data_IF_072382826652
#
_entry.id   IF_072382826652
#
_cell.length_a   1.000
_cell.length_b   1.000
_cell.length_c   1.000
_cell.angle_alpha   90.00
_cell.angle_beta   90.00
_cell.angle_gamma   90.00
#
_symmetry.space_group_name_H-M   'P 1'
#
loop_
_entity.id
_entity.type
_entity.pdbx_description
1 polymer ?
#
# COMPACT_ATOMS: atom_id res chain seq x y z
N UNK A 1 26.73 7.57 -7.38
CA UNK A 1 26.14 7.65 -9.14
C UNK A 1 26.08 9.33 -8.80
N UNK A 2 26.33 10.57 -9.61
CA UNK A 2 25.26 11.55 -9.38
C UNK A 2 24.16 11.59 -10.55
N UNK A 3 23.72 12.42 -10.31
CA UNK A 3 22.35 12.56 -11.79
C UNK A 3 23.06 12.64 -12.97
N UNK A 4 24.15 14.13 -12.85
CA UNK A 4 25.04 14.31 -14.54
C UNK A 4 25.79 13.04 -14.81
N UNK A 5 26.14 12.09 -14.12
CA UNK A 5 26.51 10.81 -14.80
C UNK A 5 25.19 9.40 -15.08
N UNK A 6 24.23 9.46 -14.41
CA UNK A 6 22.58 9.15 -14.58
C UNK A 6 22.26 9.91 -16.45
N UNK A 7 22.72 10.88 -16.68
CA UNK A 7 22.23 11.55 -17.98
C UNK A 7 23.05 11.29 -18.65
N UNK A 8 24.40 11.40 -19.04
CA UNK A 8 25.28 11.10 -19.88
C UNK A 8 25.16 9.34 -20.00
N UNK A 9 24.78 8.99 -19.05
CA UNK A 9 24.85 7.41 -19.74
C UNK A 9 23.38 6.85 -20.66
N UNK A 10 22.25 7.51 -19.75
CA UNK A 10 20.76 7.41 -20.98
C UNK A 10 21.25 8.01 -21.94
N UNK A 11 21.68 9.09 -22.48
CA UNK A 11 21.91 9.76 -23.56
C UNK A 11 23.26 8.84 -24.13
N UNK A 12 23.84 8.58 -23.70
CA UNK A 12 25.08 7.34 -24.51
C UNK A 12 23.86 6.26 -24.77
N UNK A 13 22.81 5.46 -24.02
CA UNK A 13 22.17 4.37 -24.01
C UNK A 13 21.04 4.73 -25.44
N UNK A 14 20.53 6.01 -25.23
CA UNK A 14 19.31 6.01 -26.42
C UNK A 14 20.22 6.50 -27.67
N UNK A 15 21.24 6.85 -27.80
CA UNK A 15 21.94 7.44 -29.19
C UNK A 15 22.91 5.97 -29.59
N UNK A 16 22.54 4.98 -29.04
CA UNK A 16 23.25 4.34 -29.26
C UNK A 16 24.92 3.53 -28.93
N UNK A 17 25.13 4.57 -28.38
CA UNK A 17 26.92 4.50 -28.32
C UNK A 17 27.03 3.36 -27.18
N UNK A 18 25.85 3.51 -26.16
CA UNK A 18 25.97 2.30 -25.06
C UNK A 18 24.64 0.86 -25.59
N UNK A 19 25.51 -0.34 -25.80
CA UNK A 19 24.31 -1.47 -26.12
C UNK A 19 23.58 -2.14 -25.37
N UNK A 20 24.24 -1.89 -24.10
CA UNK A 20 23.80 -2.60 -22.66
C UNK A 20 24.22 -1.39 -21.84
N UNK A 21 23.63 -1.92 -20.88
CA UNK A 21 23.10 -1.60 -19.21
C UNK A 21 22.54 -2.07 -18.23
N UNK A 22 23.76 -2.33 -17.08
CA UNK A 22 23.42 -3.20 -16.02
C UNK A 22 23.27 -2.49 -14.75
N UNK A 23 22.10 -2.61 -14.20
CA UNK A 23 21.07 -1.84 -13.24
C UNK A 23 20.72 -2.28 -12.35
N UNK A 24 20.48 -1.57 -10.84
CA UNK A 24 19.97 -2.34 -10.07
C UNK A 24 18.38 -1.85 -9.99
N UNK A 25 17.32 -2.72 -9.39
CA UNK A 25 16.15 -2.19 -9.34
C UNK A 25 16.22 -0.82 -9.18
N UNK A 26 17.20 -0.26 -7.98
CA UNK A 26 16.74 1.21 -7.48
C UNK A 26 17.45 2.20 -8.63
N UNK A 27 18.02 1.29 -9.40
CA UNK A 27 18.37 2.46 -10.42
C UNK A 27 17.37 2.66 -11.28
N UNK A 28 17.42 1.49 -12.00
CA UNK A 28 16.14 1.29 -12.98
C UNK A 28 15.21 1.90 -12.61
N UNK A 29 14.72 1.83 -11.85
CA UNK A 29 13.24 2.92 -11.21
C UNK A 29 13.38 4.67 -11.64
N UNK A 30 15.08 4.65 -11.10
CA UNK A 30 14.93 6.54 -11.55
C UNK A 30 15.24 6.65 -12.92
N UNK A 31 15.44 5.86 -14.08
CA UNK A 31 15.99 5.67 -15.67
C UNK A 31 14.36 6.04 -16.69
N UNK A 32 14.44 6.80 -17.41
CA UNK A 32 13.40 6.47 -18.37
C UNK A 32 14.03 5.91 -19.44
N UNK A 33 14.09 4.58 -19.54
CA UNK A 33 14.67 4.08 -20.97
C UNK A 33 14.00 2.75 -21.40
N UNK A 34 14.02 2.97 -22.39
CA UNK A 34 13.25 1.93 -22.92
C UNK A 34 14.29 1.16 -23.79
N UNK A 35 14.42 -0.44 -23.55
CA UNK A 35 15.32 -0.91 -24.48
C UNK A 35 14.87 -2.18 -25.46
N UNK A 36 15.60 -2.78 -26.70
CA UNK A 36 14.43 -3.48 -27.39
C UNK A 36 14.62 -4.97 -26.47
N UNK A 37 15.72 -4.64 -25.39
CA UNK A 37 15.39 -6.29 -24.49
C UNK A 37 15.59 -5.69 -23.61
N UNK A 38 14.86 -6.42 -22.52
CA UNK A 38 15.39 -6.79 -20.63
C UNK A 38 15.45 -7.72 -20.37
N UNK A 39 16.56 -7.93 -19.41
CA UNK A 39 16.83 -9.21 -18.58
C UNK A 39 16.74 -8.61 -17.06
N UNK A 40 16.33 -9.74 -16.98
CA UNK A 40 16.26 -10.03 -15.28
C UNK A 40 16.49 -11.07 -14.82
N UNK A 41 18.01 -10.88 -14.04
CA UNK A 41 18.75 -11.70 -14.10
C UNK A 41 18.72 -12.54 -12.76
N UNK A 42 18.39 -11.44 -11.93
CA UNK A 42 18.29 -12.35 -10.42
C UNK A 42 16.22 -11.98 -9.65
N UNK A 43 15.90 -12.56 -9.54
CA UNK A 43 14.21 -12.95 -9.16
C UNK A 43 14.18 -12.36 -8.05
N UNK A 44 15.02 -12.67 -6.94
CA UNK A 44 15.03 -12.61 -5.08
C UNK A 44 16.27 -10.97 -5.39
N UNK A 45 15.61 -10.75 -3.81
CA UNK A 45 16.14 -9.12 -3.12
C UNK A 45 16.36 -9.96 -1.83
N UNK A 46 17.56 -9.72 -1.16
CA UNK A 46 18.08 -9.90 0.06
C UNK A 46 16.65 -8.99 0.85
N UNK A 47 16.14 -9.43 2.05
CA UNK A 47 15.15 -9.27 2.62
C UNK A 47 15.61 -8.94 4.18
N UNK A 48 15.78 -7.87 4.90
CA UNK A 48 16.89 -7.46 5.98
C UNK A 48 15.78 -8.06 7.73
N UNK A 49 14.21 -8.02 7.28
CA UNK A 49 13.68 -8.31 8.53
C UNK A 49 13.68 -9.69 8.13
N UNK A 50 13.59 -10.70 6.96
CA UNK A 50 13.24 -11.68 7.47
C UNK A 50 14.53 -12.77 7.16
N UNK A 51 15.67 -12.12 6.84
CA UNK A 51 16.99 -12.87 7.16
C UNK A 51 17.19 -13.41 6.19
N UNK A 52 16.58 -13.26 5.42
CA UNK A 52 16.45 -14.31 3.58
C UNK A 52 16.39 -13.18 2.33
N UNK A 53 16.54 -13.99 1.11
CA UNK A 53 16.51 -13.53 0.21
C UNK A 53 15.11 -14.07 -0.22
N UNK A 54 14.15 -12.45 -0.63
CA UNK A 54 12.74 -12.93 -1.34
C UNK A 54 12.24 -12.75 -2.61
N UNK A 55 11.49 -13.08 -2.67
CA UNK A 55 11.27 -12.81 -4.26
C UNK A 55 10.65 -11.43 -4.36
N UNK A 56 10.91 -10.75 -5.32
CA UNK A 56 10.56 -9.38 -5.78
C UNK A 56 9.20 -9.63 -6.32
N UNK A 57 8.55 -8.21 -6.06
CA UNK A 57 6.97 -8.21 -6.50
C UNK A 57 6.60 -8.58 -7.53
N UNK A 58 5.46 -9.16 -7.86
CA UNK A 58 5.18 -9.15 -9.33
C UNK A 58 5.13 -7.78 -10.47
N UNK A 59 4.69 -6.67 -9.39
CA UNK A 59 4.03 -5.34 -10.07
C UNK A 59 6.03 -5.19 -10.44
N UNK A 60 6.61 -5.30 -9.72
CA UNK A 60 8.20 -4.45 -9.32
C UNK A 60 8.45 -5.06 -11.05
N UNK A 61 8.68 -6.65 -11.06
CA UNK A 61 8.78 -7.44 -12.27
C UNK A 61 8.33 -6.98 -13.77
N UNK A 62 7.06 -6.77 -13.44
CA UNK A 62 6.11 -6.20 -14.52
C UNK A 62 6.31 -5.11 -15.12
N UNK A 63 6.84 -4.21 -13.97
CA UNK A 63 7.41 -2.82 -15.00
C UNK A 63 9.18 -2.64 -15.25
N UNK A 64 9.70 -3.55 -14.86
CA UNK A 64 10.90 -4.00 -15.61
C UNK A 64 10.33 -4.59 -16.95
N UNK A 65 10.03 -5.31 -17.15
CA UNK A 65 9.43 -5.93 -17.94
C UNK A 65 8.93 -4.85 -19.12
N UNK A 66 8.02 -3.90 -19.04
CA UNK A 66 7.35 -3.26 -19.40
C UNK A 66 8.23 -1.74 -20.23
N UNK A 67 9.77 -2.15 -19.82
CA UNK A 67 10.86 -1.41 -20.48
C UNK A 67 11.38 -1.53 -21.33
N UNK A 68 10.77 -3.14 -21.99
CA UNK A 68 11.34 -3.74 -23.08
C UNK A 68 10.42 -3.09 -24.15
N UNK A 69 11.17 -2.95 -25.63
CA UNK A 69 10.47 -2.64 -26.89
C UNK A 69 10.57 -0.91 -26.83
N UNK A 70 11.33 -0.68 -27.46
CA UNK A 70 11.48 0.99 -28.11
C UNK A 70 10.16 1.49 -28.97
N UNK A 71 9.15 1.87 -28.30
CA UNK A 71 8.54 3.17 -29.14
C UNK A 71 8.94 3.62 -30.38
N UNK A 72 8.84 2.97 -31.97
CA UNK A 72 8.88 3.60 -33.47
C UNK A 72 10.51 3.34 -33.44
N UNK A 73 11.03 2.42 -33.08
CA UNK A 73 12.07 2.04 -33.09
C UNK A 73 12.20 0.44 -33.21
N UNK A 74 11.61 -0.81 -32.41
CA UNK A 74 11.48 -2.23 -32.55
C UNK A 74 9.86 -2.63 -33.31
N UNK A 75 10.17 -3.21 -33.77
CA UNK A 75 8.65 -3.84 -33.81
C UNK A 75 8.14 -4.61 -32.26
N UNK A 76 8.81 -5.17 -32.02
CA UNK A 76 8.36 -6.15 -30.84
C UNK A 76 9.60 -5.44 -29.29
N UNK A 77 9.41 -5.82 -28.43
CA UNK A 77 9.66 -6.38 -27.05
C UNK A 77 10.39 -7.70 -26.79
N UNK A 78 10.98 -7.70 -26.22
CA UNK A 78 11.43 -8.92 -25.12
C UNK A 78 11.86 -8.85 -23.64
N UNK A 79 11.35 -9.45 -23.21
CA UNK A 79 11.71 -9.53 -21.55
C UNK A 79 12.40 -11.19 -21.37
N UNK A 80 13.31 -11.22 -20.79
CA UNK A 80 13.66 -12.74 -19.95
C UNK A 80 13.71 -12.50 -18.38
N UNK A 81 13.54 -13.82 -18.34
CA UNK A 81 13.95 -13.58 -16.55
C UNK A 81 14.47 -14.82 -16.32
N UNK A 82 15.51 -15.01 -15.63
CA UNK A 82 16.77 -15.91 -15.90
C UNK A 82 16.29 -17.06 -14.61
N UNK A 83 15.98 -18.14 -15.08
CA UNK A 83 15.90 -19.66 -14.01
C UNK A 83 17.09 -19.70 -14.22
N UNK A 84 17.72 -21.19 -12.65
CA UNK A 84 18.58 -21.67 -12.65
C UNK A 84 18.05 -23.15 -12.93
N UNK A 85 17.13 -23.40 -12.58
CA UNK A 85 16.44 -24.82 -12.82
C UNK A 85 15.09 -25.07 -13.76
N UNK A 86 14.60 -26.11 -13.97
CA UNK A 86 13.17 -26.26 -14.88
C UNK A 86 12.00 -26.22 -13.63
N UNK A 87 12.30 -26.36 -12.62
CA UNK A 87 10.98 -26.11 -11.59
C UNK A 87 11.61 -25.04 -11.49
N UNK A 88 11.97 -24.30 -11.18
CA UNK A 88 12.03 -22.03 -11.11
C UNK A 88 11.68 -21.85 -12.43
N UNK A 89 11.92 -22.49 -13.50
CA UNK A 89 11.03 -22.31 -14.95
C UNK A 89 9.27 -21.70 -14.86
N UNK A 90 8.73 -23.38 -14.16
CA UNK A 90 7.58 -23.39 -14.21
C UNK A 90 7.15 -22.51 -12.62
N UNK A 91 7.54 -21.94 -11.84
CA UNK A 91 7.03 -20.78 -10.52
C UNK A 91 7.21 -19.90 -11.29
N UNK A 92 8.47 -19.19 -12.04
CA UNK A 92 8.42 -17.95 -12.39
C UNK A 92 7.55 -17.83 -13.51
N UNK A 93 7.13 -18.38 -14.50
CA UNK A 93 6.48 -18.49 -15.45
C UNK A 93 4.93 -18.04 -15.03
N UNK A 94 4.69 -18.93 -13.55
CA UNK A 94 2.91 -18.81 -12.95
C UNK A 94 3.00 -17.76 -12.17
N UNK A 95 4.12 -17.29 -11.72
CA UNK A 95 4.08 -16.25 -10.74
C UNK A 95 4.54 -14.82 -11.46
N UNK A 96 5.13 -14.75 -12.30
CA UNK A 96 5.53 -13.57 -12.83
C UNK A 96 4.78 -12.86 -14.44
N UNK A 97 3.96 -14.12 -15.00
CA UNK A 97 3.73 -14.09 -16.43
C UNK A 97 2.45 -14.17 -16.49
N UNK A 98 2.11 -15.56 -15.84
CA UNK A 98 0.06 -15.84 -15.88
C UNK A 98 -0.24 -14.93 -14.24
N UNK A 99 0.54 -14.70 -13.19
CA UNK A 99 0.36 -13.89 -12.19
C UNK A 99 -0.42 -12.12 -12.25
N UNK A 100 -1.19 -12.53 -11.25
CA UNK A 100 -1.56 -11.06 -11.22
C UNK A 100 -0.71 -9.89 -10.27
N UNK A 101 -0.14 -8.70 -10.26
CA UNK A 101 0.23 -7.96 -9.39
C UNK A 101 -0.49 -7.99 -7.55
N UNK A 102 0.62 -8.19 -6.92
CA UNK A 102 0.06 -8.13 -5.65
C UNK A 102 -1.17 -6.31 -5.57
N UNK A 103 -2.26 -7.24 -4.90
CA UNK A 103 -2.69 -5.89 -4.14
C UNK A 103 -2.02 -4.55 -3.41
N UNK A 104 -2.53 -3.31 -3.38
CA UNK A 104 -2.00 -2.37 -2.95
C UNK A 104 -2.17 -2.12 -1.62
N UNK A 105 -1.84 -2.25 -0.58
CA UNK A 105 -2.05 -2.17 1.03
C UNK A 105 -1.68 -0.72 1.51
N UNK A 106 -2.53 -0.43 2.60
CA UNK A 106 -2.03 0.92 2.82
C UNK A 106 -1.20 0.20 4.00
N UNK A 107 -0.36 1.28 4.22
CA UNK A 107 1.00 1.44 4.80
C UNK A 107 0.91 2.41 6.37
N UNK A 108 -0.16 3.08 6.22
CA UNK A 108 -0.79 3.90 7.56
C UNK A 108 -0.71 2.78 8.87
N UNK A 109 -0.69 1.88 8.72
CA UNK A 109 -0.94 1.25 9.76
C UNK A 109 -0.05 -0.71 9.37
N UNK A 110 0.16 -0.70 10.27
CA UNK A 110 0.60 -2.41 10.49
C UNK A 110 -0.30 -3.27 10.47
N UNK A 111 -0.50 -4.08 9.61
CA UNK A 111 -1.66 -5.13 9.82
C UNK A 111 -1.50 -6.41 10.75
N UNK A 112 0.05 -6.22 10.69
CA UNK A 112 0.16 -8.11 11.53
C UNK A 112 0.70 -7.13 13.32
N UNK A 113 0.48 -5.67 13.63
CA UNK A 113 0.66 -5.31 15.12
C UNK A 113 -0.58 -5.68 15.47
N UNK A 114 -0.60 -6.05 16.98
CA UNK A 114 -1.35 -6.38 17.91
C UNK A 114 -1.52 -5.41 18.91
N UNK A 115 -0.14 -4.89 19.24
CA UNK A 115 -0.34 -3.76 20.24
C UNK A 115 0.58 -2.31 19.26
N UNK A 116 -0.11 -1.20 19.97
CA UNK A 116 -0.13 0.16 19.28
C UNK A 116 1.59 0.34 19.07
N UNK A 117 2.52 0.29 20.00
CA UNK A 117 3.87 0.26 20.13
C UNK A 117 4.52 -0.73 19.25
N UNK A 118 4.01 -2.04 18.35
CA UNK A 118 4.25 -2.44 17.11
C UNK A 118 3.57 -1.43 15.58
N UNK A 119 2.94 -0.65 15.50
CA UNK A 119 2.45 -0.27 14.85
C UNK A 119 3.24 1.48 14.81
N UNK A 120 4.53 1.63 14.68
CA UNK A 120 5.12 2.74 14.45
C UNK A 120 4.69 4.31 13.63
N UNK A 121 3.85 3.83 12.26
CA UNK A 121 3.07 4.59 11.48
C UNK A 121 2.35 5.14 12.01
N UNK A 122 1.16 4.47 12.37
CA UNK A 122 -0.75 5.13 13.13
C UNK A 122 0.17 5.87 14.20
N UNK A 123 0.95 5.47 15.09
CA UNK A 123 1.53 6.08 16.48
C UNK A 123 1.95 7.40 16.04
N UNK A 124 2.95 7.71 15.04
CA UNK A 124 3.76 8.73 14.37
C UNK A 124 2.29 9.57 13.71
N UNK A 125 1.79 9.40 13.25
CA UNK A 125 0.76 9.97 12.37
C UNK A 125 -0.53 10.49 13.57
N UNK A 126 -0.90 9.75 13.92
CA UNK A 126 -1.66 10.51 15.44
C UNK A 126 -0.95 11.68 16.24
N UNK A 127 0.22 11.50 16.64
CA UNK A 127 0.98 12.30 17.35
C UNK A 127 0.92 13.67 16.81
N UNK A 128 1.74 13.22 15.29
CA UNK A 128 1.48 14.67 14.41
C UNK A 128 0.60 15.60 14.50
N UNK A 129 -0.68 14.62 14.07
CA UNK A 129 -1.99 15.40 14.05
C UNK A 129 -2.43 16.11 15.23
N UNK A 130 -2.20 15.52 16.51
CA UNK A 130 -2.63 16.18 17.70
C UNK A 130 -1.37 17.53 18.19
N UNK A 131 -0.41 17.10 18.18
CA UNK A 131 0.97 18.20 17.81
C UNK A 131 0.74 19.32 17.24
N UNK A 132 0.53 19.07 16.05
CA UNK A 132 0.44 20.16 15.05
C UNK A 132 -0.30 21.00 15.01
N UNK A 133 -1.92 20.53 16.11
CA UNK A 133 -3.15 21.39 16.18
C UNK A 133 -4.36 21.40 15.42
N UNK A 134 -4.26 20.64 14.33
CA UNK A 134 -5.23 20.28 13.38
C UNK A 134 -6.04 19.23 13.88
N UNK A 135 -5.98 18.52 14.93
CA UNK A 135 -7.16 17.39 15.12
C UNK A 135 -6.65 17.19 16.92
N UNK A 136 -7.84 17.92 17.84
CA UNK A 136 -7.63 17.82 18.89
C UNK A 136 -8.75 16.80 19.69
N UNK A 137 -9.38 15.92 19.18
CA UNK A 137 -10.67 15.43 19.92
C UNK A 137 -10.41 13.76 18.97
N UNK A 138 -10.70 12.90 19.49
CA UNK A 138 -10.89 11.54 19.01
C UNK A 138 -11.74 11.47 17.77
N UNK A 139 -13.20 11.98 18.12
CA UNK A 139 -13.79 11.85 16.84
C UNK A 139 -13.42 12.66 15.12
N UNK A 140 -12.74 13.69 15.73
CA UNK A 140 -12.02 14.22 14.51
C UNK A 140 -11.32 13.34 13.65
N UNK A 141 -10.08 13.02 14.88
CA UNK A 141 -9.20 11.72 13.79
C UNK A 141 -9.31 10.05 13.68
N UNK A 142 -10.79 10.00 14.11
CA UNK A 142 -11.13 9.10 13.68
C UNK A 142 -12.48 9.13 12.13
N UNK A 143 -12.75 10.59 12.01
CA UNK A 143 -13.48 10.83 10.86
C UNK A 143 -12.14 11.30 9.82
N UNK A 144 -11.20 11.70 10.41
CA UNK A 144 -9.85 11.92 8.99
C UNK A 144 -9.07 10.70 8.69
N UNK A 145 -9.15 9.48 9.53
CA UNK A 145 -8.51 8.24 8.78
C UNK A 145 -9.86 7.22 8.07
N UNK A 146 -10.82 7.82 8.57
CA UNK A 146 -11.89 7.15 7.68
C UNK A 146 -12.26 7.64 6.04
N UNK A 147 -11.45 8.65 5.80
CA UNK A 147 -11.16 9.38 4.26
C UNK A 147 -10.28 9.17 4.04
N UNK A 148 -9.28 8.16 4.36
CA UNK A 148 -8.24 7.40 4.08
C UNK A 148 -7.99 6.09 3.48
N UNK A 149 -6.86 5.82 2.57
CA UNK A 149 -6.94 4.88 1.90
C UNK A 149 -7.03 3.10 3.10
N UNK A 150 -6.54 3.57 4.48
CA UNK A 150 -6.68 2.76 5.15
C UNK A 150 -7.90 2.16 5.50
N UNK A 151 -9.39 2.76 5.61
CA UNK A 151 -10.64 2.45 5.57
C UNK A 151 -11.06 1.77 4.86
N UNK A 152 -10.30 1.41 3.58
CA UNK A 152 -11.31 0.26 2.50
C UNK A 152 -10.32 -1.23 3.04
N UNK A 153 -9.79 -0.63 4.03
CA UNK A 153 -9.13 -2.04 4.04
C UNK A 153 -9.13 -2.69 5.54
N UNK A 154 -9.82 -2.12 6.39
CA UNK A 154 -10.49 -2.14 8.03
C UNK A 154 -11.69 -2.12 7.93
N UNK A 155 -12.16 -2.59 9.08
CA UNK A 155 -13.52 -1.96 9.64
C UNK A 155 -13.74 -0.83 10.17
N UNK A 156 -14.76 -0.01 9.95
CA UNK A 156 -14.80 1.07 11.09
C UNK A 156 -14.60 0.96 12.43
N UNK A 157 -14.81 -0.42 12.98
CA UNK A 157 -14.75 -0.28 14.65
C UNK A 157 -13.17 -1.17 14.87
N UNK A 158 -12.34 -1.29 13.76
CA UNK A 158 -11.25 -2.01 14.04
C UNK A 158 -10.43 -0.89 13.86
N UNK A 159 -10.47 0.20 12.87
CA UNK A 159 -10.06 1.45 12.47
C UNK A 159 -10.06 2.48 14.18
N UNK A 160 -11.07 2.17 14.16
CA UNK A 160 -11.75 2.72 16.01
C UNK A 160 -10.58 2.43 17.36
N UNK A 161 -10.56 1.41 17.13
CA UNK A 161 -9.53 0.47 18.16
C UNK A 161 -8.32 0.81 18.01
N UNK A 162 -7.90 0.69 16.71
CA UNK A 162 -6.23 0.68 16.44
C UNK A 162 -6.48 2.25 17.00
N UNK A 163 -6.92 3.12 16.74
CA UNK A 163 -6.39 4.88 17.02
C UNK A 163 -6.63 4.47 18.71
N UNK A 164 -7.44 4.58 19.40
CA UNK A 164 -7.56 4.38 20.80
C UNK A 164 -6.87 3.33 21.30
N UNK A 165 -6.22 2.56 20.55
CA UNK A 165 -5.09 2.14 20.99
C UNK A 165 -3.87 2.88 21.75
N UNK A 166 -3.63 3.56 20.02
CA UNK A 166 -2.57 4.56 19.72
C UNK A 166 -2.49 5.97 20.64
N UNK A 167 -4.07 6.04 20.95
CA UNK A 167 -4.07 7.13 22.16
C UNK A 167 -3.86 7.25 23.62
N UNK A 168 -4.02 5.96 24.06
CA UNK A 168 -3.93 5.26 25.16
C UNK A 168 -2.17 5.14 25.67
N UNK A 169 -1.64 4.36 24.33
CA UNK A 169 0.05 4.42 24.18
C UNK A 169 0.45 6.04 24.36
N UNK A 170 0.54 6.80 23.81
CA UNK A 170 0.58 8.14 23.82
C UNK A 170 0.45 9.09 25.33
N UNK A 171 -0.85 8.55 25.87
CA UNK A 171 -0.96 9.26 27.02
C UNK A 171 0.32 8.42 28.48
N UNK A 172 -0.15 6.68 27.93
CA UNK A 172 0.54 6.46 28.65
C UNK A 172 2.09 6.88 29.02
N UNK A 173 2.07 7.19 27.71
CA UNK A 173 3.70 7.38 27.34
C UNK A 173 4.18 9.10 27.74
N UNK A 174 3.30 10.17 28.32
CA UNK A 174 3.05 11.23 28.64
C UNK A 174 3.40 12.20 26.97
N UNK A 175 3.21 11.34 26.35
CA UNK A 175 3.90 12.40 24.84
C UNK A 175 2.35 13.10 24.67
N UNK A 176 1.39 12.80 25.66
CA UNK A 176 -0.31 13.72 25.20
C UNK A 176 -1.20 13.58 26.62
N UNK A 177 -1.88 14.67 26.44
CA UNK A 177 -2.84 14.75 28.09
C UNK A 177 -3.89 14.85 27.21
N UNK A 178 -4.73 14.21 28.11
CA UNK A 178 -6.15 13.82 27.84
C UNK A 178 -7.27 15.34 28.65
N UNK A 179 -7.32 16.49 28.39
CA UNK A 179 -8.18 16.97 29.47
C UNK A 179 -9.62 16.84 29.39
N UNK A 180 -10.25 15.73 29.27
CA UNK A 180 -11.86 15.54 29.51
C UNK A 180 -12.72 15.38 28.04
N UNK A 181 -13.92 14.96 28.27
CA UNK A 181 -14.67 14.84 27.23
C UNK A 181 -15.22 16.64 26.97
N UNK A 182 -15.53 17.06 25.53
CA UNK A 182 -16.16 18.11 25.02
C UNK A 182 -17.68 18.38 24.82
N UNK A 183 -18.34 18.69 24.76
CA UNK A 183 -20.11 19.14 24.92
C UNK A 183 -20.15 19.73 23.20
N UNK A 184 -19.19 20.16 22.62
CA UNK A 184 -19.22 20.62 21.22
C UNK A 184 -19.33 19.77 20.45
N UNK A 185 -18.16 19.03 20.81
CA UNK A 185 -17.56 17.43 20.18
C UNK A 185 -18.91 16.44 19.79
N UNK A 186 -19.63 16.20 21.50
CA UNK A 186 -20.46 15.48 21.18
C UNK A 186 -21.86 15.78 20.54
N UNK A 187 -22.44 17.39 20.23
CA UNK A 187 -23.17 17.86 19.87
C UNK A 187 -23.24 17.72 18.59
N UNK A 188 -21.99 17.51 17.98
CA UNK A 188 -21.09 17.76 15.99
C UNK A 188 -21.16 15.87 16.18
N UNK A 189 -21.40 15.15 17.20
CA UNK A 189 -21.47 13.68 16.78
C UNK A 189 -22.94 13.71 16.69
N UNK A 190 -23.60 14.27 17.38
CA UNK A 190 -25.52 14.20 17.50
C UNK A 190 -25.93 14.62 15.85
N UNK A 191 -25.53 15.76 15.96
CA UNK A 191 -26.02 16.18 14.16
C UNK A 191 -25.45 15.75 13.16
N UNK A 192 -24.51 14.95 12.98
CA UNK A 192 -23.69 13.95 12.14
C UNK A 192 -24.99 13.11 11.31
N UNK A 193 -25.74 13.56 10.87
CA UNK A 193 -25.92 11.98 9.64
C UNK A 193 -25.08 11.70 8.99
N UNK A 194 -24.89 10.42 8.85
CA UNK A 194 -24.54 9.76 7.83
C UNK A 194 -25.07 10.16 6.63
N UNK A 195 -24.53 11.30 5.40
CA UNK A 195 -25.07 11.12 4.48
C UNK A 195 -24.12 10.54 3.78
N UNK A 196 -24.91 8.97 3.30
CA UNK A 196 -25.08 7.75 2.01
C UNK A 196 -24.53 9.24 0.94
N UNK A 197 -23.41 9.52 0.71
CA UNK A 197 -23.28 10.38 -0.88
C UNK A 197 -22.74 8.93 -1.25
N UNK A 198 -24.30 9.10 -2.24
CA UNK A 198 -24.72 8.06 -3.21
C UNK A 198 -23.61 8.52 -4.10
N UNK A 199 -22.18 8.01 -4.34
CA UNK A 199 -20.86 8.18 -4.97
C UNK A 199 -21.50 8.03 -6.10
N UNK A 200 -22.06 8.50 -7.04
CA UNK A 200 -22.44 9.15 -8.68
C UNK A 200 -20.99 9.08 -9.52
N UNK A 201 -20.27 7.97 -9.43
CA UNK A 201 -19.00 7.84 -9.96
C UNK A 201 -19.88 7.52 -11.36
N UNK A 202 -20.44 7.90 -12.55
CA UNK A 202 -20.52 7.89 -13.77
C UNK A 202 -18.94 6.89 -14.36
N UNK A 203 -18.46 5.88 -13.45
CA UNK A 203 -17.77 4.90 -14.37
C UNK A 203 -18.89 3.54 -14.85
N UNK A 204 -19.20 3.79 -16.21
CA UNK A 204 -19.92 2.89 -15.91
C UNK A 204 -19.18 1.64 -16.32
N UNK A 205 -20.05 0.80 -15.90
CA UNK A 205 -19.32 -0.55 -15.23
C UNK A 205 -18.96 -1.33 -16.61
N UNK A 206 -18.17 -2.03 -17.49
CA UNK A 206 -17.32 -1.98 -18.97
C UNK A 206 -18.49 -3.52 -18.69
N UNK A 207 -18.71 -3.40 -19.73
CA UNK A 207 -19.90 -4.61 -20.66
C UNK A 207 -19.76 -5.82 -20.31
N UNK A 208 -18.39 -6.48 -20.05
CA UNK A 208 -18.16 -7.64 -19.69
C UNK A 208 -18.72 -8.02 -18.07
N UNK A 209 -18.31 -7.32 -17.24
CA UNK A 209 -18.80 -7.46 -15.71
C UNK A 209 -20.22 -8.14 -15.54
N UNK A 210 -21.21 -8.07 -16.47
CA UNK A 210 -22.31 -8.49 -16.77
C UNK A 210 -22.24 -9.81 -16.93
N UNK A 211 -21.31 -10.40 -17.78
CA UNK A 211 -21.36 -11.36 -18.20
C UNK A 211 -20.71 -12.29 -17.43
N UNK A 212 -19.69 -12.10 -16.15
CA UNK A 212 -19.63 -12.96 -14.94
C UNK A 212 -20.50 -13.23 -14.11
N UNK A 213 -21.70 -12.45 -14.17
CA UNK A 213 -22.56 -12.92 -12.99
C UNK A 213 -23.90 -14.10 -13.20
N UNK A 214 -24.01 -14.21 -15.08
CA UNK A 214 -24.69 -15.27 -15.03
C UNK A 214 -24.27 -16.65 -15.30
N UNK A 215 -23.22 -17.04 -14.79
CA UNK A 215 -22.31 -18.15 -14.49
C UNK A 215 -23.45 -19.17 -13.65
N UNK A 216 -24.09 -20.00 -13.44
CA UNK A 216 -24.87 -20.73 -12.43
C UNK A 216 -23.34 -21.58 -11.96
N UNK A 217 -23.58 -21.73 -10.44
CA UNK A 217 -22.79 -22.60 -9.52
C UNK A 217 -21.66 -21.50 -8.76
N UNK A 218 -21.60 -20.84 -8.51
CA UNK A 218 -20.20 -19.93 -8.14
C UNK A 218 -20.62 -19.40 -6.83
N UNK A 219 -20.35 -19.74 -5.69
CA UNK A 219 -20.90 -19.40 -4.47
C UNK A 219 -20.37 -18.74 -3.91
N UNK A 220 -19.87 -17.35 -3.48
CA UNK A 220 -19.08 -16.71 -2.60
C UNK A 220 -19.13 -17.02 -1.02
N UNK A 221 -18.30 -17.98 -0.66
CA UNK A 221 -18.34 -18.17 0.76
C UNK A 221 -17.48 -17.44 1.39
N UNK A 222 -18.32 -16.59 2.28
CA UNK A 222 -18.00 -15.58 3.66
C UNK A 222 -17.29 -16.33 4.70
N UNK A 223 -16.18 -16.98 4.66
CA UNK A 223 -15.24 -18.04 5.99
C UNK A 223 -15.44 -16.87 7.06
N UNK A 224 -15.97 -16.31 8.06
CA UNK A 224 -15.81 -15.79 8.93
C UNK A 224 -14.93 -16.03 9.96
N UNK A 225 -13.66 -15.76 10.30
CA UNK A 225 -12.48 -16.45 11.28
C UNK A 225 -13.29 -15.38 12.29
N UNK A 226 -13.67 -16.18 13.54
CA UNK A 226 -14.15 -15.78 14.90
C UNK A 226 -12.77 -15.48 15.46
N UNK A 227 -11.88 -14.84 15.43
CA UNK A 227 -11.44 -14.37 16.50
C UNK A 227 -11.60 -13.70 17.89
N UNK A 228 -11.63 -14.11 18.84
CA UNK A 228 -12.27 -13.43 19.96
C UNK A 228 -11.18 -12.05 20.20
N UNK A 229 -11.65 -10.77 19.65
CA UNK A 229 -10.97 -9.96 19.97
C UNK A 229 -11.24 -9.15 21.37
N UNK A 230 -10.41 -8.90 21.93
CA UNK A 230 -10.74 -7.85 23.28
C UNK A 230 -10.28 -6.28 22.54
N UNK A 231 -11.34 -5.93 23.27
CA UNK A 231 -11.36 -4.36 22.77
C UNK A 231 -11.17 -3.70 23.68
N UNK A 232 -10.45 -2.63 24.25
CA UNK A 232 -10.28 -1.57 24.97
C UNK A 232 -11.62 -0.70 25.42
N UNK A 233 -12.12 -0.58 26.96
CA UNK A 233 -13.04 0.27 26.85
C UNK A 233 -12.97 1.63 25.98
N UNK A 234 -14.13 2.05 25.76
CA UNK A 234 -14.39 3.40 24.72
C UNK A 234 -15.09 4.41 26.07
N UNK A 235 -13.79 4.84 26.26
CA UNK A 235 -14.27 6.26 27.19
C UNK A 235 -15.03 7.22 26.16
N UNK A 236 -15.61 8.58 26.40
CA UNK A 236 -16.40 9.44 25.59
C UNK A 236 -15.58 10.09 24.74
N UNK A 237 -16.37 11.08 24.14
CA UNK A 237 -15.89 11.88 22.99
C UNK A 237 -14.71 13.11 23.31
N UNK A 238 -13.18 12.48 23.59
CA UNK A 238 -12.10 12.54 24.75
C UNK A 238 -11.46 14.10 23.56
N UNK A 239 -11.17 14.97 24.62
CA UNK A 239 -10.35 16.15 24.26
C UNK A 239 -8.70 16.10 24.50
N UNK A 240 -7.98 16.15 23.46
CA UNK A 240 -6.52 15.66 23.75
C UNK A 240 -5.59 16.83 23.33
N UNK A 241 -4.61 17.18 24.36
CA UNK A 241 -3.43 18.45 24.07
C UNK A 241 -1.98 18.20 24.08
N UNK A 242 -1.32 18.21 23.60
CA UNK A 242 0.28 18.41 23.41
C UNK A 242 0.78 18.79 24.77
#
# INVERSE_FOLDING_TARGET
>A
MSNQHREKIERAFKNGKINCLVATPTLAQGINLPARRVIIRDYKRWNTAAGRNIPISVMEIKQMMGRAGRPKYDSRGESWILAKSEQEVNFLAEKYISGQPENVISKLSNPNAKKAEEDPYLLTHVLSMISTGDLRDRDALGRFFQKTFLSTQLSTEDLASRIDDSINWLVNNSMITREGESEVVKERILQHVEEDIEENWEDLRPSWVNSAASIPGLDISEQSIVEKKIYSPREGPAILVY
#
